data_IF_566548133072
#
_entry.id   IF_566548133072
#
_cell.length_a   1.000
_cell.length_b   1.000
_cell.length_c   1.000
_cell.angle_alpha   90.00
_cell.angle_beta   90.00
_cell.angle_gamma   90.00
#
_symmetry.space_group_name_H-M   'P 1'
#
loop_
_entity.id
_entity.type
_entity.pdbx_description
1 polymer ?
#
# COMPACT_ATOMS: atom_id res chain seq x y z
N UNK A 1 -7.24 4.63 -13.04
CA UNK A 1 -7.00 4.83 -11.94
C UNK A 1 -5.94 6.06 -12.16
N UNK A 2 -5.65 7.68 -11.64
CA UNK A 2 -4.99 8.58 -11.99
C UNK A 2 -4.48 8.75 -10.75
N UNK A 3 -2.82 8.81 -10.39
CA UNK A 3 -1.83 9.23 -9.73
C UNK A 3 -1.70 10.87 -9.47
N UNK A 4 -1.63 11.35 -8.52
CA UNK A 4 -1.08 12.88 -8.66
C UNK A 4 0.09 13.11 -6.95
N UNK A 5 1.49 13.33 -6.90
CA UNK A 5 2.05 13.31 -5.30
C UNK A 5 1.28 12.13 -4.78
N UNK A 6 1.32 10.48 -5.22
CA UNK A 6 1.32 9.48 -4.45
C UNK A 6 -0.29 9.19 -4.10
N UNK A 7 -1.56 10.10 -4.23
CA UNK A 7 -2.69 9.93 -4.09
C UNK A 7 -3.09 9.82 -5.66
N UNK A 8 -3.99 8.22 -5.17
CA UNK A 8 -4.90 7.66 -5.84
C UNK A 8 -6.27 8.55 -6.42
N UNK A 9 -6.42 8.09 -7.51
CA UNK A 9 -7.86 8.83 -7.78
C UNK A 9 -8.79 7.86 -8.48
N UNK A 10 -10.07 7.45 -8.33
CA UNK A 10 -10.38 6.12 -8.94
C UNK A 10 -11.20 6.87 -10.11
N UNK A 11 -11.42 5.91 -10.99
CA UNK A 11 -11.97 6.45 -12.69
C UNK A 11 -13.47 6.53 -12.53
N UNK A 12 -14.23 6.01 -11.41
CA UNK A 12 -15.90 6.09 -11.04
C UNK A 12 -16.38 5.99 -9.78
N UNK A 13 -17.25 5.87 -9.33
CA UNK A 13 -17.98 5.66 -8.41
C UNK A 13 -17.63 3.90 -8.21
N UNK A 14 -17.79 3.18 -7.04
CA UNK A 14 -17.73 2.05 -6.66
C UNK A 14 -17.61 0.88 -5.76
N UNK A 15 -17.46 0.37 -5.20
CA UNK A 15 -16.72 -0.72 -4.27
C UNK A 15 -15.60 -1.61 -5.08
N UNK A 16 -14.37 -1.07 -4.21
CA UNK A 16 -13.24 -1.60 -4.89
C UNK A 16 -12.38 -2.35 -3.86
N UNK A 17 -12.15 -3.53 -3.99
CA UNK A 17 -10.72 -3.81 -3.31
C UNK A 17 -9.48 -3.54 -3.85
N UNK A 18 -8.80 -2.75 -2.55
CA UNK A 18 -7.45 -2.21 -2.99
C UNK A 18 -6.71 -2.73 -1.94
N UNK A 19 -5.47 -3.66 -2.60
CA UNK A 19 -4.18 -3.94 -2.67
C UNK A 19 -3.01 -3.97 -2.15
N UNK A 20 -2.28 -3.64 -0.92
CA UNK A 20 -0.74 -3.47 -0.99
C UNK A 20 -0.08 -4.44 -1.03
N UNK A 21 0.80 -5.08 -1.93
CA UNK A 21 1.86 -6.17 -2.10
C UNK A 21 3.16 -4.74 -1.95
N UNK A 22 3.77 -5.44 -1.02
CA UNK A 22 5.11 -4.82 -0.87
C UNK A 22 6.49 -6.05 -0.67
N UNK A 23 6.85 -5.78 -1.19
CA UNK A 23 8.87 -6.83 -1.15
C UNK A 23 9.89 -5.66 -0.80
N UNK A 24 10.44 -6.27 0.27
CA UNK A 24 11.55 -5.46 0.84
C UNK A 24 12.98 -6.60 0.82
N UNK A 25 14.19 -5.92 1.37
CA UNK A 25 15.54 -6.13 1.32
C UNK A 25 16.21 -6.04 1.91
N UNK A 26 16.96 -6.57 2.40
CA UNK A 26 18.03 -5.68 3.86
C UNK A 26 19.34 -6.95 4.00
N UNK A 27 20.46 -6.46 4.49
CA UNK A 27 21.61 -7.45 5.04
C UNK A 27 21.35 -6.78 6.47
N UNK A 28 21.06 -7.80 7.30
CA UNK A 28 20.47 -7.08 8.75
C UNK A 28 19.40 -7.27 9.29
N UNK A 29 18.70 -7.18 10.50
CA UNK A 29 17.72 -7.27 11.49
C UNK A 29 17.02 -6.08 11.20
N UNK A 30 15.49 -5.51 11.22
CA UNK A 30 14.93 -5.09 11.31
C UNK A 30 13.62 -5.54 12.40
N UNK A 31 13.32 -5.03 13.37
CA UNK A 31 12.24 -5.36 14.23
C UNK A 31 11.04 -5.25 13.52
N UNK A 32 10.68 -4.26 12.78
CA UNK A 32 9.24 -4.04 12.03
C UNK A 32 9.82 -3.58 10.71
N UNK A 33 8.46 -3.70 10.21
CA UNK A 33 8.28 -3.49 8.97
C UNK A 33 6.94 -3.43 8.34
N UNK A 34 6.53 -2.48 8.00
CA UNK A 34 5.19 -2.29 7.64
C UNK A 34 4.46 -1.21 6.30
N UNK A 35 3.66 -1.82 5.83
CA UNK A 35 2.64 -1.67 4.76
C UNK A 35 1.53 -1.13 5.22
N UNK A 36 0.63 0.30 4.43
CA UNK A 36 -0.28 0.78 4.86
C UNK A 36 -1.02 0.96 4.07
N UNK A 37 -2.74 1.07 4.03
CA UNK A 37 -3.59 1.73 3.19
C UNK A 37 -3.78 2.98 3.41
N UNK A 38 -3.83 4.28 2.98
CA UNK A 38 -5.03 5.45 3.81
C UNK A 38 -5.85 5.87 2.88
N UNK A 39 -7.29 5.38 3.19
CA UNK A 39 -8.30 6.21 2.32
C UNK A 39 -8.93 7.54 2.87
N UNK A 40 -9.22 8.21 1.95
CA UNK A 40 -10.08 9.84 2.19
C UNK A 40 -11.18 10.29 1.99
N UNK A 41 -12.46 10.58 2.46
CA UNK A 41 -13.36 11.04 1.93
C UNK A 41 -13.66 12.56 1.37
N UNK A 42 -12.67 13.01 1.86
CA UNK A 42 -13.15 14.34 1.93
C UNK A 42 -11.25 15.08 1.15
N UNK A 43 -11.04 14.78 0.41
CA UNK A 43 -10.33 14.93 -0.68
C UNK A 43 -8.60 15.21 -0.03
N UNK A 44 -8.85 14.74 1.06
CA UNK A 44 -7.32 14.60 1.64
C UNK A 44 -7.08 15.57 3.12
N UNK A 45 -8.47 16.40 3.54
CA UNK A 45 -8.49 17.19 4.67
C UNK A 45 -8.34 15.99 6.06
N UNK A 46 -8.68 15.09 6.06
CA UNK A 46 -8.50 13.63 6.81
C UNK A 46 -7.64 12.37 5.96
N UNK A 47 -7.34 11.75 6.96
CA UNK A 47 -6.91 10.44 6.44
C UNK A 47 -6.58 9.15 7.65
N UNK A 48 -7.82 8.26 6.85
CA UNK A 48 -8.02 6.95 7.98
C UNK A 48 -6.93 6.06 7.44
N UNK A 49 -6.38 4.97 8.23
CA UNK A 49 -6.18 3.72 8.07
C UNK A 49 -6.99 2.83 7.79
N UNK A 50 -6.85 1.73 6.79
CA UNK A 50 -7.90 1.26 5.84
C UNK A 50 -7.17 -0.07 6.38
N UNK A 51 -5.77 -0.18 5.72
CA UNK A 51 -5.11 -1.57 6.09
C UNK A 51 -4.23 -1.25 6.58
N UNK A 52 -3.25 -2.06 7.26
CA UNK A 52 -1.95 -1.95 8.27
C UNK A 52 -1.98 -3.87 7.99
N UNK A 53 0.14 -3.88 7.61
CA UNK A 53 0.66 -5.32 7.95
C UNK A 53 1.54 -5.00 7.81
N UNK A 54 2.24 -5.83 9.45
CA UNK A 54 4.06 -5.60 10.31
C UNK A 54 4.74 -7.11 9.59
N UNK A 55 5.78 -6.91 9.48
CA UNK A 55 6.96 -8.24 9.18
C UNK A 55 8.00 -8.04 9.98
N UNK A 56 8.47 -8.63 10.36
CA UNK A 56 10.19 -8.15 11.10
C UNK A 56 11.05 -9.52 10.03
N UNK A 57 12.41 -8.87 10.11
CA UNK A 57 13.30 -9.50 9.53
C UNK A 57 14.21 -9.95 10.93
N UNK A 58 14.92 -11.32 10.43
CA UNK A 58 16.46 -11.69 11.34
C UNK A 58 17.29 -11.39 10.69
N UNK A 59 18.63 -10.85 11.32
CA UNK A 59 20.07 -11.13 10.84
C UNK A 59 20.60 -12.15 10.04
N UNK A 60 20.64 -12.49 8.46
CA UNK A 60 21.04 -13.87 8.61
C UNK A 60 22.53 -13.65 7.81
N UNK A 61 23.27 -12.93 8.10
CA UNK A 61 24.64 -12.18 7.93
C UNK A 61 24.61 -12.30 5.86
N UNK A 62 23.38 -12.07 5.56
CA UNK A 62 23.41 -11.76 4.04
C UNK A 62 21.92 -11.03 3.47
N UNK A 63 22.36 -10.59 2.67
CA UNK A 63 20.98 -9.91 2.05
C UNK A 63 19.75 -10.96 2.16
N UNK A 64 18.74 -10.35 3.20
CA UNK A 64 17.17 -11.69 2.91
C UNK A 64 16.11 -10.36 2.11
N UNK A 65 15.08 -11.46 1.87
CA UNK A 65 13.84 -10.82 1.55
C UNK A 65 12.90 -10.92 2.47
N UNK A 66 11.75 -9.82 2.20
CA UNK A 66 10.66 -10.12 2.88
C UNK A 66 9.67 -9.15 1.79
N UNK A 67 8.44 -10.03 2.05
CA UNK A 67 7.10 -9.75 1.59
C UNK A 67 6.23 -9.71 2.27
N UNK A 68 5.36 -8.28 2.03
CA UNK A 68 3.77 -8.25 2.83
C UNK A 68 2.76 -7.69 2.35
N UNK A 69 1.67 -7.82 2.92
CA UNK A 69 0.33 -7.27 2.08
C UNK A 69 -0.47 -7.02 3.03
N UNK A 70 -1.25 -5.89 2.48
CA UNK A 70 -2.38 -5.64 3.16
C UNK A 70 -3.65 -5.06 2.17
N UNK A 71 -5.03 -5.26 2.64
CA UNK A 71 -5.72 -5.03 1.38
C UNK A 71 -7.11 -4.50 2.61
N UNK A 72 -7.82 -3.85 1.71
CA UNK A 72 -9.17 -2.91 2.26
C UNK A 72 -9.91 -2.77 1.31
N UNK A 73 -11.79 -3.23 1.54
CA UNK A 73 -12.60 -3.01 0.51
C UNK A 73 -13.07 -1.30 0.97
N UNK A 74 -13.10 -0.58 -0.04
CA UNK A 74 -13.35 0.85 -0.27
C UNK A 74 -14.73 1.46 -0.96
N UNK A 75 -15.31 2.16 -0.52
CA UNK A 75 -16.51 2.40 -1.08
C UNK A 75 -16.01 3.65 -1.56
N UNK A 76 -16.05 4.11 -2.52
CA UNK A 76 -16.11 5.32 -3.73
C UNK A 76 -17.21 6.29 -4.00
N UNK A 77 -18.13 6.77 -3.19
CA UNK A 77 -19.30 7.12 -3.46
C UNK A 77 -18.98 8.63 -4.36
N UNK A 78 -17.69 9.21 -4.17
CA UNK A 78 -17.36 10.99 -4.95
C UNK A 78 -15.80 10.90 -5.40
N UNK A 79 -15.96 10.46 -6.94
CA UNK A 79 -14.51 10.38 -7.31
C UNK A 79 -13.99 11.97 -6.84
N UNK A 80 -14.24 12.71 -6.84
CA UNK A 80 -13.55 14.14 -6.15
C UNK A 80 -12.88 13.87 -4.83
N UNK A 81 -13.25 13.29 -3.89
CA UNK A 81 -13.45 13.31 -2.44
C UNK A 81 -12.70 12.19 -2.10
N UNK A 82 -13.06 10.79 -2.54
CA UNK A 82 -12.91 9.78 -2.33
C UNK A 82 -11.32 9.17 -2.71
N UNK A 83 -9.93 9.14 -1.80
CA UNK A 83 -9.21 8.65 -2.87
C UNK A 83 -8.49 7.71 -1.89
N UNK A 84 -7.11 7.08 -2.34
CA UNK A 84 -6.28 6.05 -1.23
C UNK A 84 -4.86 6.41 -2.08
N UNK A 85 -3.84 6.57 -0.17
CA UNK A 85 -2.57 6.31 -0.37
C UNK A 85 -2.08 5.45 -0.30
N UNK A 86 -0.50 5.01 0.07
CA UNK A 86 0.11 3.80 0.23
C UNK A 86 1.11 4.28 1.34
N UNK A 87 1.59 3.50 1.77
CA UNK A 87 2.75 3.94 2.96
C UNK A 87 3.43 2.87 3.34
N UNK A 88 4.97 3.12 3.30
CA UNK A 88 6.17 1.58 4.20
C UNK A 88 6.25 2.51 5.03
N UNK A 89 6.80 1.74 6.18
CA UNK A 89 7.94 2.25 6.96
C UNK A 89 8.80 0.76 7.77
N UNK A 90 10.03 1.44 8.07
CA UNK A 90 10.54 0.71 8.87
C UNK A 90 11.33 0.74 10.35
N UNK A 91 11.77 0.42 11.25
CA UNK A 91 12.67 0.84 11.98
C UNK A 91 14.01 0.91 11.77
N UNK A 92 15.07 0.19 10.89
CA UNK A 92 15.80 0.51 10.33
C UNK A 92 15.74 0.15 8.74
N UNK A 93 17.35 0.50 8.05
CA UNK A 93 16.98 0.72 6.64
C UNK A 93 16.63 -0.82 5.61
N UNK A 94 15.56 -0.42 5.11
CA UNK A 94 15.19 -1.37 4.21
C UNK A 94 15.19 -0.65 2.74
N UNK A 95 15.10 -1.59 1.70
CA UNK A 95 15.06 -1.40 0.69
C UNK A 95 13.85 -2.20 0.14
N UNK A 96 12.71 -1.04 -0.10
CA UNK A 96 11.56 -1.60 -0.96
C UNK A 96 11.87 -1.62 -2.55
N UNK A 97 11.59 -2.65 -2.87
CA UNK A 97 11.88 -3.16 -4.39
C UNK A 97 10.51 -3.28 -5.48
N UNK A 98 10.79 -2.11 -7.16
CA UNK A 98 9.88 -1.87 -7.36
C UNK A 98 10.33 -2.55 -8.75
N UNK A 99 9.96 -3.60 -9.48
CA UNK A 99 10.01 -3.99 -11.21
C UNK A 99 9.30 -3.90 -12.14
N UNK A 100 10.05 -3.08 -13.76
CA UNK A 100 9.12 -2.58 -14.70
C UNK A 100 8.53 -4.15 -15.17
N UNK A 101 9.05 -5.30 -14.87
CA UNK A 101 8.93 -6.38 -15.54
C UNK A 101 7.96 -7.30 -14.51
N UNK A 102 8.00 -6.89 -13.46
CA UNK A 102 7.16 -7.89 -12.27
C UNK A 102 6.66 -7.46 -11.32
N UNK A 103 5.80 -7.69 -10.67
CA UNK A 103 5.33 -7.74 -9.61
C UNK A 103 5.99 -7.77 -8.46
N UNK A 104 6.75 -6.48 -7.63
CA UNK A 104 7.66 -7.19 -6.94
C UNK A 104 6.52 -5.94 -5.38
N UNK A 105 6.67 -4.78 -5.59
CA UNK A 105 5.63 -3.90 -5.04
C UNK A 105 5.02 -3.59 -5.62
N UNK A 106 3.63 -3.44 -5.26
CA UNK A 106 2.57 -2.97 -6.43
C UNK A 106 1.19 -2.85 -5.89
N UNK A 107 0.03 -2.17 -6.19
CA UNK A 107 -1.20 -1.70 -5.58
C UNK A 107 -1.96 -2.29 -6.93
N UNK A 108 -2.98 -2.97 -6.32
CA UNK A 108 -3.75 -3.67 -7.02
C UNK A 108 -5.29 -3.12 -6.89
N UNK A 109 -5.92 -2.36 -7.73
CA UNK A 109 -7.81 -1.81 -7.80
C UNK A 109 -8.39 -3.11 -8.34
N UNK A 110 -9.47 -3.23 -7.81
CA UNK A 110 -10.36 -4.32 -8.48
C UNK A 110 -11.73 -3.48 -7.80
N UNK A 111 -12.57 -3.31 -9.15
CA UNK A 111 -13.67 -2.93 -8.54
C UNK A 111 -14.64 -4.30 -8.65
N UNK A 112 -15.33 -4.26 -7.67
CA UNK A 112 -15.75 -5.19 -6.88
C UNK A 112 -17.79 -5.46 -7.81
N UNK A 113 -18.59 -3.83 -7.65
CA UNK A 113 -19.24 -3.38 -7.36
C UNK A 113 -19.89 -2.13 -7.90
N UNK A 114 -21.30 -1.60 -7.85
CA UNK A 114 -21.72 -0.59 -7.28
C UNK A 114 -21.97 -0.07 -6.37
N UNK A 115 -21.84 1.35 -5.75
CA UNK A 115 -21.76 1.90 -4.25
C UNK A 115 -23.25 1.80 -4.23
#
# INVERSE_FOLDING_TARGET
MTVSSGVFTFPSTGIYSVQFNVTGKRNGDSRYIGCQIYGTANNGTSWDSLGLSYESMDNQSAEAYMFMRTESIFDCTNTSTHKVKFYVNAEANVTFTGDTDRNTTCMIFKRLADT
#
